data_IF_136350265370
#
_entry.id   IF_136350265370
#
_cell.length_a   1.000
_cell.length_b   1.000
_cell.length_c   1.000
_cell.angle_alpha   90.00
_cell.angle_beta   90.00
_cell.angle_gamma   90.00
#
_symmetry.space_group_name_H-M   'P 1'
#
loop_
_entity.id
_entity.type
_entity.pdbx_description
1 polymer ?
#
# COMPACT_ATOMS: atom_id res chain seq x y z
N UNK A 1 14.00 20.16 32.19
CA UNK A 1 13.60 19.48 32.98
C UNK A 1 11.66 19.43 33.78
N UNK A 2 11.29 18.85 33.79
CA UNK A 2 9.54 19.04 34.46
C UNK A 2 10.31 18.32 35.74
N UNK A 3 9.26 18.67 36.99
CA UNK A 3 9.90 18.39 38.18
C UNK A 3 8.27 17.87 38.83
N UNK A 4 8.22 17.24 39.71
CA UNK A 4 7.62 17.10 40.72
C UNK A 4 8.12 17.05 42.11
N UNK A 5 7.36 17.94 42.98
CA UNK A 5 7.45 18.65 44.04
C UNK A 5 6.58 17.77 45.22
N UNK A 6 6.97 16.91 46.13
CA UNK A 6 6.18 16.01 46.90
C UNK A 6 6.61 17.03 48.34
N UNK A 7 5.25 18.05 48.24
CA UNK A 7 4.85 18.37 49.46
C UNK A 7 4.46 18.01 50.67
N UNK A 8 3.38 16.92 50.52
CA UNK A 8 3.22 15.81 51.85
C UNK A 8 3.33 14.38 51.26
N UNK A 9 2.98 13.78 52.43
CA UNK A 9 3.08 12.36 52.29
C UNK A 9 1.33 11.79 51.20
N UNK A 10 0.57 12.59 51.09
CA UNK A 10 -0.75 12.29 49.93
C UNK A 10 -0.10 13.14 48.96
N UNK A 11 -0.29 11.65 47.22
CA UNK A 11 0.04 12.53 46.26
C UNK A 11 -0.66 13.64 45.94
N UNK A 12 -1.79 13.37 46.48
CA UNK A 12 -2.82 14.69 46.56
C UNK A 12 -2.15 16.33 45.96
N UNK A 13 -1.98 16.28 47.49
CA UNK A 13 -0.86 17.54 47.84
C UNK A 13 0.22 17.93 46.71
N UNK A 14 0.76 17.30 46.12
CA UNK A 14 1.85 17.39 44.90
C UNK A 14 1.94 18.05 44.11
N UNK A 15 2.99 18.72 43.10
CA UNK A 15 2.79 19.38 42.22
C UNK A 15 3.89 19.18 41.05
N UNK A 16 3.24 19.42 39.56
CA UNK A 16 3.77 19.21 38.29
C UNK A 16 4.74 20.92 38.33
N UNK A 17 5.52 20.84 38.00
CA UNK A 17 6.55 22.25 37.93
C UNK A 17 6.44 21.76 36.06
N UNK A 18 5.94 22.84 35.18
CA UNK A 18 5.42 22.76 33.98
C UNK A 18 5.77 23.84 33.22
N UNK A 19 6.85 24.34 32.28
CA UNK A 19 7.05 25.52 31.50
C UNK A 19 6.83 26.75 32.50
N UNK A 20 7.42 26.72 33.74
CA UNK A 20 7.63 27.67 34.54
C UNK A 20 6.36 27.85 35.29
N UNK A 21 4.93 26.72 35.52
CA UNK A 21 3.67 26.95 36.20
C UNK A 21 3.63 25.58 36.57
N UNK A 22 3.06 25.65 37.90
CA UNK A 22 2.81 24.31 39.02
C UNK A 22 1.27 24.40 39.04
N UNK A 23 1.13 23.01 38.77
CA UNK A 23 -0.07 22.38 38.61
C UNK A 23 -0.34 21.32 39.56
N UNK A 24 -1.73 20.80 40.36
CA UNK A 24 -1.76 20.63 41.74
C UNK A 24 -2.28 19.31 41.06
N UNK A 25 -1.71 18.10 41.69
CA UNK A 25 -1.69 16.51 41.02
C UNK A 25 -3.27 16.40 41.27
N UNK A 26 -3.89 16.66 42.51
CA UNK A 26 -5.46 16.37 42.54
C UNK A 26 -6.34 16.99 41.54
N UNK A 27 -5.72 18.04 41.16
CA UNK A 27 -7.23 19.14 39.96
C UNK A 27 -7.05 18.04 38.65
N UNK A 28 -5.20 18.13 38.48
CA UNK A 28 -4.85 18.08 37.32
C UNK A 28 -4.06 16.81 37.21
N UNK A 29 -3.80 15.56 37.60
CA UNK A 29 -3.48 14.19 37.06
C UNK A 29 -3.97 13.34 38.12
N UNK A 30 -3.78 11.88 37.87
CA UNK A 30 -4.37 11.05 38.88
C UNK A 30 -2.95 9.95 39.20
N UNK A 31 -3.75 9.23 40.00
CA UNK A 31 -2.67 8.05 40.69
C UNK A 31 -2.87 6.98 39.35
N UNK A 32 -1.80 6.86 39.32
CA UNK A 32 -1.64 5.44 37.71
C UNK A 32 -1.27 4.07 38.35
N UNK A 33 -0.20 4.11 39.22
CA UNK A 33 0.27 2.92 39.64
C UNK A 33 0.64 3.25 41.19
N UNK A 34 1.07 2.09 41.99
CA UNK A 34 2.03 2.32 43.63
C UNK A 34 2.72 4.27 43.40
N UNK A 35 3.51 3.95 42.23
CA UNK A 35 4.35 4.50 42.03
C UNK A 35 4.71 5.63 41.04
N UNK A 36 3.87 5.53 40.58
CA UNK A 36 3.91 6.31 39.13
C UNK A 36 2.22 7.64 38.74
N UNK A 37 2.38 8.72 38.32
CA UNK A 37 1.18 9.31 38.16
C UNK A 37 1.02 10.04 36.38
N UNK A 38 0.23 9.81 36.58
CA UNK A 38 -0.55 10.17 35.43
C UNK A 38 -0.77 11.77 35.42
N UNK A 39 -0.39 12.58 34.47
CA UNK A 39 -0.10 14.16 33.93
C UNK A 39 -0.16 14.57 32.38
N UNK A 40 -1.48 15.69 31.80
CA UNK A 40 -2.76 15.63 32.94
C UNK A 40 -3.52 14.31 32.76
N UNK A 41 -4.20 13.99 33.89
CA UNK A 41 -4.99 13.24 33.87
C UNK A 41 -6.88 14.06 33.56
N UNK A 42 -7.12 15.35 33.21
CA UNK A 42 -8.13 16.29 33.50
C UNK A 42 -8.14 17.16 31.89
N UNK A 43 -9.45 17.04 31.75
CA UNK A 43 -10.01 17.67 29.73
C UNK A 43 -9.54 18.80 29.78
N UNK A 44 -9.14 19.29 31.12
CA UNK A 44 -8.88 21.36 30.79
C UNK A 44 -7.78 21.47 30.83
N UNK A 45 -6.54 20.65 30.97
CA UNK A 45 -5.25 21.10 30.39
C UNK A 45 -4.75 19.76 29.17
N UNK A 46 -4.68 20.33 28.26
CA UNK A 46 -4.23 19.61 26.98
C UNK A 46 -2.21 19.58 26.82
N UNK A 47 -1.98 18.93 26.76
CA UNK A 47 -0.46 19.03 26.36
C UNK A 47 -0.12 18.02 25.24
N UNK A 48 0.06 18.92 23.93
CA UNK A 48 0.63 18.64 22.80
C UNK A 48 1.77 18.21 22.59
N UNK A 49 2.42 17.43 21.58
CA UNK A 49 3.59 16.79 21.81
C UNK A 49 4.45 18.17 21.18
N UNK A 50 4.24 19.03 20.71
CA UNK A 50 5.03 20.40 20.93
C UNK A 50 5.45 21.39 21.91
N UNK A 51 4.76 21.35 23.46
CA UNK A 51 4.78 21.46 24.68
C UNK A 51 6.09 20.44 25.43
N UNK A 52 6.67 19.98 24.39
CA UNK A 52 8.03 18.77 24.88
C UNK A 52 9.18 18.70 23.59
N UNK A 53 9.04 19.66 22.38
CA UNK A 53 9.65 19.63 21.83
C UNK A 53 11.68 20.03 22.12
N UNK A 54 11.86 20.63 23.50
CA UNK A 54 13.05 21.24 23.79
C UNK A 54 13.49 20.25 24.81
N UNK A 55 12.64 19.00 25.06
CA UNK A 55 13.10 18.38 26.39
C UNK A 55 13.80 16.79 25.40
N UNK A 56 14.62 16.22 26.54
CA UNK A 56 15.13 14.94 26.17
C UNK A 56 14.28 14.11 27.57
N UNK A 57 14.86 12.57 27.12
CA UNK A 57 13.86 11.84 27.90
C UNK A 57 14.42 11.81 29.55
N UNK A 58 15.71 12.39 29.39
CA UNK A 58 16.36 12.66 30.88
C UNK A 58 15.66 13.85 31.65
N UNK A 59 15.31 14.62 30.98
CA UNK A 59 14.32 15.74 31.48
C UNK A 59 13.17 15.57 32.69
N UNK A 60 11.98 14.91 31.80
CA UNK A 60 11.06 13.83 32.58
C UNK A 60 11.63 13.24 33.75
N UNK A 61 10.51 13.80 34.65
CA UNK A 61 10.49 13.05 35.78
C UNK A 61 10.22 11.78 35.49
N UNK A 62 10.74 10.51 36.93
CA UNK A 62 10.77 8.86 36.68
C UNK A 62 9.70 8.22 37.24
N UNK A 63 8.35 9.34 38.19
CA UNK A 63 7.44 9.16 38.47
C UNK A 63 6.38 9.35 37.78
N UNK A 64 6.47 10.38 36.62
CA UNK A 64 5.33 10.65 35.67
C UNK A 64 5.24 10.31 34.58
N UNK A 65 3.58 10.07 34.21
CA UNK A 65 3.20 9.24 33.19
C UNK A 65 2.49 10.87 32.23
N UNK A 66 3.03 10.84 31.17
CA UNK A 66 2.55 12.13 30.31
C UNK A 66 1.20 11.45 29.25
N UNK A 67 0.18 11.85 29.10
CA UNK A 67 -1.32 11.87 27.95
C UNK A 67 -0.59 12.72 27.17
N UNK A 68 0.12 12.73 26.04
CA UNK A 68 -0.04 13.89 25.09
C UNK A 68 -0.95 13.97 23.65
N UNK A 69 -1.82 15.02 23.70
CA UNK A 69 -2.55 14.74 22.18
C UNK A 69 -2.06 15.14 21.07
N UNK A 70 -2.20 14.14 19.88
CA UNK A 70 -1.57 14.74 18.82
C UNK A 70 -2.79 15.80 17.49
N UNK A 71 -2.29 16.66 18.51
CA UNK A 71 -2.72 18.14 17.95
C UNK A 71 -1.94 18.34 16.37
N UNK A 72 -3.09 18.59 15.11
CA UNK A 72 -2.35 18.63 13.81
C UNK A 72 -1.54 17.90 13.15
N UNK A 73 -2.08 16.62 13.63
CA UNK A 73 -1.58 15.24 13.18
C UNK A 73 -0.11 15.18 13.29
N UNK A 74 0.67 15.94 13.81
CA UNK A 74 2.25 15.74 13.69
C UNK A 74 3.04 14.77 14.34
N UNK A 75 2.37 13.85 14.78
CA UNK A 75 2.82 12.13 15.06
C UNK A 75 2.24 10.92 14.10
N UNK A 76 1.96 11.70 12.73
CA UNK A 76 0.88 11.23 12.17
C UNK A 76 -0.40 10.96 12.14
N UNK A 77 -0.98 10.95 10.49
CA UNK A 77 -2.08 11.43 10.51
C UNK A 77 -3.11 10.66 11.15
N UNK A 78 -2.68 9.68 11.68
CA UNK A 78 -3.75 8.43 11.77
C UNK A 78 -3.00 8.17 13.52
N UNK A 79 -2.59 9.02 14.53
CA UNK A 79 -2.20 8.94 15.84
C UNK A 79 -3.12 9.94 16.54
N UNK A 80 -4.08 8.90 17.47
CA UNK A 80 -4.93 9.96 18.14
C UNK A 80 -4.33 10.98 19.55
N UNK A 81 -3.96 9.40 20.09
CA UNK A 81 -3.06 9.81 21.76
C UNK A 81 -1.47 8.69 21.96
N UNK A 82 -0.96 9.87 22.79
CA UNK A 82 0.76 9.10 22.93
C UNK A 82 0.23 8.87 24.31
N UNK A 83 1.16 8.26 24.68
CA UNK A 83 1.85 7.72 26.01
C UNK A 83 2.99 8.10 26.79
N UNK A 84 3.78 9.07 27.29
CA UNK A 84 4.62 9.04 27.66
C UNK A 84 4.99 8.33 29.26
N UNK A 85 6.07 6.99 29.41
CA UNK A 85 6.04 6.18 30.67
C UNK A 85 7.34 6.87 30.61
N UNK A 86 7.38 7.20 32.02
CA UNK A 86 9.44 7.47 32.30
C UNK A 86 9.39 6.86 33.75
N UNK A 87 8.39 5.55 34.00
CA UNK A 87 8.74 4.53 35.36
C UNK A 87 9.93 4.06 35.44
N UNK A 88 10.80 4.77 36.58
CA UNK A 88 12.14 3.80 36.45
C UNK A 88 11.51 2.14 36.81
N UNK A 89 10.38 1.92 37.66
CA UNK A 89 10.06 0.52 37.81
C UNK A 89 9.86 -0.65 37.46
N UNK A 90 9.70 -0.30 35.99
CA UNK A 90 9.14 -1.56 34.72
C UNK A 90 10.50 -1.49 34.38
N UNK A 91 11.86 -1.08 34.56
CA UNK A 91 12.70 -1.49 33.74
C UNK A 91 12.63 -1.10 32.27
N UNK A 92 11.53 -0.38 31.30
CA UNK A 92 11.42 0.41 30.26
C UNK A 92 10.99 1.62 30.50
N UNK A 93 11.70 2.80 29.70
CA UNK A 93 11.00 3.69 29.68
C UNK A 93 10.21 3.82 28.13
N UNK A 94 9.45 4.07 28.42
CA UNK A 94 8.70 3.66 26.67
C UNK A 94 7.50 4.55 26.14
N UNK A 95 7.22 4.56 25.22
CA UNK A 95 6.26 5.53 24.40
C UNK A 95 5.19 4.53 23.98
N UNK A 96 4.10 4.94 24.10
CA UNK A 96 2.96 4.22 23.42
C UNK A 96 2.24 4.80 23.27
N UNK A 97 2.21 4.41 22.06
CA UNK A 97 1.54 4.81 20.39
C UNK A 97 -0.43 4.35 20.73
N UNK A 98 -1.41 5.12 20.53
CA UNK A 98 -2.70 5.17 19.84
C UNK A 98 -2.78 4.86 18.73
N UNK A 99 -2.50 4.25 17.53
CA UNK A 99 -3.25 4.16 16.33
C UNK A 99 -4.15 4.07 15.70
N UNK A 100 -4.87 5.16 15.28
CA UNK A 100 -6.58 4.50 15.15
C UNK A 100 -7.09 5.09 13.93
N UNK A 101 -7.68 4.69 12.89
CA UNK A 101 -8.71 5.45 12.09
C UNK A 101 -10.52 4.99 12.66
N UNK A 102 -10.89 6.54 12.80
CA UNK A 102 -11.78 6.98 13.25
C UNK A 102 -13.39 6.54 12.49
N UNK A 103 -13.89 5.09 12.53
CA UNK A 103 -15.07 5.15 11.95
C UNK A 103 -16.17 5.84 11.64
N UNK A 104 -16.24 6.69 11.79
CA UNK A 104 -17.54 8.00 11.88
C UNK A 104 -16.66 9.21 10.54
N UNK A 105 -15.63 9.01 11.04
CA UNK A 105 -15.04 10.34 9.66
C UNK A 105 -14.05 9.45 8.51
N UNK A 106 -14.24 8.02 8.22
CA UNK A 106 -13.08 7.11 7.51
C UNK A 106 -14.12 7.31 6.37
N UNK A 107 -12.77 8.14 5.12
CA UNK A 107 -13.31 8.10 3.73
C UNK A 107 -12.34 7.02 2.86
N UNK A 108 -11.80 6.58 3.15
CA UNK A 108 -10.86 5.51 2.82
C UNK A 108 -11.38 4.39 1.72
N UNK A 109 -10.53 3.88 1.41
CA UNK A 109 -11.28 3.00 0.42
C UNK A 109 -11.18 1.37 0.42
N UNK A 110 -10.58 1.32 1.54
CA UNK A 110 -11.18 -0.17 1.93
C UNK A 110 -11.97 -0.40 3.69
N UNK A 111 -11.85 -1.03 4.22
CA UNK A 111 -12.49 -1.70 5.48
C UNK A 111 -11.37 -1.31 6.23
N UNK A 112 -11.43 -0.66 7.34
CA UNK A 112 -10.36 -0.07 8.47
C UNK A 112 -10.17 -1.11 9.09
N UNK A 113 -10.49 -1.70 9.81
CA UNK A 113 -10.06 -3.15 9.85
C UNK A 113 -9.04 -3.97 9.58
N UNK A 114 -9.34 -4.23 7.95
CA UNK A 114 -8.33 -4.48 7.35
C UNK A 114 -6.91 -3.84 6.87
N UNK A 115 -7.16 -2.37 6.91
CA UNK A 115 -5.97 -1.37 6.94
C UNK A 115 -5.41 -1.84 8.01
N UNK A 116 -5.77 -1.66 9.20
CA UNK A 116 -5.45 -1.77 10.53
C UNK A 116 -4.55 -3.23 11.04
N UNK A 117 -5.39 -4.19 10.63
CA UNK A 117 -4.28 -5.50 10.39
C UNK A 117 -3.18 -5.50 9.68
N UNK A 118 -3.02 -5.70 8.53
CA UNK A 118 -1.99 -4.99 7.70
C UNK A 118 -1.32 -3.83 8.03
N UNK A 119 -1.23 -2.81 8.95
CA UNK A 119 -0.33 -1.94 8.91
C UNK A 119 0.27 -2.80 10.68
N UNK A 120 -0.36 -3.13 11.42
CA UNK A 120 0.25 -3.96 12.40
C UNK A 120 1.19 -5.11 12.01
N UNK A 121 1.08 -5.51 11.22
CA UNK A 121 1.77 -6.87 10.80
C UNK A 121 3.21 -6.02 10.11
N UNK A 122 3.16 -4.74 9.49
CA UNK A 122 4.13 -4.42 8.67
C UNK A 122 4.74 -3.66 9.84
N UNK A 123 4.38 -3.26 11.08
CA UNK A 123 4.85 -2.39 12.24
C UNK A 123 5.46 -3.78 13.21
N UNK A 124 5.02 -4.84 12.95
CA UNK A 124 5.53 -5.91 13.41
C UNK A 124 7.06 -6.97 13.00
N UNK A 125 6.85 -6.74 11.37
CA UNK A 125 7.92 -7.23 10.80
C UNK A 125 9.42 -6.13 10.66
N UNK A 126 9.34 -4.68 11.13
CA UNK A 126 10.26 -4.03 11.08
C UNK A 126 11.04 -3.94 11.84
N UNK A 127 12.15 -3.24 11.61
CA UNK A 127 13.39 -3.70 12.70
C UNK A 127 14.10 -2.05 13.23
N UNK A 128 13.46 -1.07 12.33
CA UNK A 128 13.26 0.37 12.62
C UNK A 128 13.33 0.95 14.51
N UNK A 129 12.70 0.42 14.48
CA UNK A 129 12.22 0.55 16.21
C UNK A 129 12.14 -0.67 17.51
N UNK A 130 12.40 -0.51 18.23
CA UNK A 130 12.74 -1.67 19.32
C UNK A 130 10.83 -1.68 19.98
N UNK A 131 10.17 -2.17 19.39
CA UNK A 131 9.03 -2.24 20.11
C UNK A 131 8.35 -3.47 20.99
N UNK A 132 8.64 -3.48 22.54
CA UNK A 132 8.24 -3.82 23.21
C UNK A 132 7.31 -4.68 23.01
N UNK A 133 7.11 -5.76 23.22
CA UNK A 133 5.95 -6.71 24.00
C UNK A 133 5.25 -6.90 22.39
N UNK A 134 4.11 -7.35 22.56
CA UNK A 134 2.87 -7.86 21.33
C UNK A 134 2.10 -6.53 20.88
N UNK A 135 1.93 -6.36 20.40
CA UNK A 135 1.04 -5.18 19.29
C UNK A 135 -0.62 -5.62 19.95
N UNK A 136 -1.36 -4.55 20.77
CA UNK A 136 -2.58 -4.53 20.90
C UNK A 136 -3.65 -4.07 20.10
N UNK A 137 -4.71 -4.88 19.42
CA UNK A 137 -5.47 -4.38 18.41
C UNK A 137 -7.03 -3.88 19.43
N UNK A 138 -7.83 -3.37 19.12
CA UNK A 138 -9.27 -3.62 19.93
C UNK A 138 -10.00 -2.64 18.67
N UNK A 139 -10.92 -3.05 18.85
CA UNK A 139 -12.39 -2.57 18.14
C UNK A 139 -13.24 -2.14 19.00
N UNK A 140 -13.12 -1.08 19.57
CA UNK A 140 -13.69 0.07 20.30
C UNK A 140 -14.70 0.84 20.16
N UNK A 141 -15.48 1.32 20.49
CA UNK A 141 -16.67 2.10 19.86
C UNK A 141 -16.90 3.53 18.94
N UNK A 142 -16.44 2.95 17.72
CA UNK A 142 -16.51 3.98 16.92
C UNK A 142 -14.41 4.19 16.00
N UNK A 143 -13.94 3.35 16.60
CA UNK A 143 -12.80 2.87 16.06
C UNK A 143 -11.99 1.94 15.76
N UNK A 144 -10.93 1.64 15.11
CA UNK A 144 -9.73 0.40 14.89
C UNK A 144 -8.22 1.08 14.81
N UNK A 145 -8.14 0.23 16.05
CA UNK A 145 -6.58 0.71 17.10
C UNK A 145 -5.71 -0.47 16.88
N UNK A 146 -4.74 0.60 16.75
CA UNK A 146 -3.49 -0.47 16.94
C UNK A 146 -2.64 0.14 18.20
N UNK A 147 -2.28 -0.37 19.78
CA UNK A 147 -1.58 -0.11 20.53
C UNK A 147 0.02 -0.63 20.52
N UNK A 148 0.88 -0.03 20.51
CA UNK A 148 2.11 -0.96 20.95
C UNK A 148 2.62 0.36 21.84
N UNK A 149 3.92 -0.21 22.35
CA UNK A 149 4.85 0.32 22.97
C UNK A 149 6.71 0.49 22.53
N UNK A 150 7.10 1.48 22.41
CA UNK A 150 8.55 1.75 21.86
C UNK A 150 9.49 1.95 22.72
N UNK A 151 10.48 1.00 23.16
CA UNK A 151 11.13 1.61 23.97
C UNK A 151 12.60 2.49 23.66
N UNK A 152 12.22 3.50 24.32
CA UNK A 152 13.18 4.43 24.54
C UNK A 152 14.39 5.31 25.12
N UNK A 153 14.80 3.70 26.00
CA UNK A 153 15.76 3.87 26.75
C UNK A 153 17.54 4.19 25.93
N UNK A 154 17.89 4.33 24.76
CA UNK A 154 18.73 4.57 23.84
C UNK A 154 18.44 5.52 23.24
N UNK A 155 17.18 6.58 23.22
CA UNK A 155 17.06 7.65 22.76
C UNK A 155 17.33 8.71 23.61
N UNK A 156 18.48 9.65 22.67
CA UNK A 156 18.73 10.78 23.03
C UNK A 156 17.86 11.95 22.81
N UNK A 157 17.76 12.39 21.54
CA UNK A 157 17.12 13.63 21.04
C UNK A 157 14.99 13.04 21.03
N UNK A 158 14.62 13.66 22.30
CA UNK A 158 12.64 13.61 21.89
C UNK A 158 12.49 13.71 20.43
N UNK A 159 12.65 15.08 20.15
CA UNK A 159 12.01 15.49 18.85
C UNK A 159 12.08 14.80 17.66
N UNK A 160 13.69 14.43 17.71
CA UNK A 160 14.29 13.78 15.88
C UNK A 160 13.33 12.52 16.41
N UNK A 161 13.44 11.84 17.68
CA UNK A 161 12.04 10.26 17.52
C UNK A 161 11.04 10.70 17.31
N UNK A 162 10.31 11.17 17.85
CA UNK A 162 8.83 11.43 17.34
C UNK A 162 8.61 11.47 16.09
N UNK A 163 9.57 12.65 15.20
CA UNK A 163 9.22 12.85 14.14
C UNK A 163 9.60 12.01 13.16
N UNK A 164 10.88 11.05 13.33
CA UNK A 164 11.23 9.84 12.52
C UNK A 164 9.76 9.00 12.73
N UNK A 165 9.85 8.32 13.97
CA UNK A 165 8.06 7.46 13.89
C UNK A 165 7.73 8.02 13.51
N UNK A 166 6.36 9.36 13.43
CA UNK A 166 5.51 9.62 12.85
C UNK A 166 6.16 9.63 11.34
N UNK A 167 6.73 9.76 10.86
CA UNK A 167 7.15 9.24 9.32
C UNK A 167 7.44 8.04 8.91
N UNK A 168 7.74 7.32 9.63
CA UNK A 168 7.65 5.82 9.36
C UNK A 168 6.38 5.15 9.53
N UNK A 169 5.17 5.99 10.52
CA UNK A 169 3.93 5.08 10.18
C UNK A 169 3.04 5.77 9.57
N UNK A 170 3.04 7.16 9.21
CA UNK A 170 2.38 7.50 7.73
C UNK A 170 3.01 6.84 6.21
N UNK A 171 4.36 6.64 6.37
CA UNK A 171 4.50 5.83 5.40
C UNK A 171 4.17 4.31 5.38
N UNK A 172 4.25 3.42 6.30
CA UNK A 172 3.68 2.23 6.56
C UNK A 172 2.01 2.46 6.37
N UNK A 173 1.42 3.38 6.32
CA UNK A 173 0.16 3.25 5.85
C UNK A 173 -0.15 3.52 4.75
N UNK A 174 0.53 4.74 4.14
CA UNK A 174 0.50 4.71 2.79
C UNK A 174 1.48 3.29 1.75
N UNK A 175 1.66 2.52 2.51
CA UNK A 175 2.08 1.21 1.76
C UNK A 175 1.40 0.49 1.59
N UNK A 176 1.10 -0.04 2.86
CA UNK A 176 -0.38 -1.02 3.08
C UNK A 176 -1.57 -0.18 2.18
N UNK A 177 -1.80 0.67 1.99
CA UNK A 177 -2.97 1.21 1.34
C UNK A 177 -2.62 0.98 -0.19
N UNK A 178 -1.76 1.35 -0.77
CA UNK A 178 -0.95 0.92 -2.37
C UNK A 178 -1.32 -0.68 -1.90
N UNK A 179 -0.53 -1.20 -1.44
CA UNK A 179 -0.30 -2.83 -1.08
C UNK A 179 -2.37 -3.20 -1.34
N UNK A 180 -3.29 -3.08 -0.44
CA UNK A 180 -4.25 -3.27 -0.30
C UNK A 180 -4.84 -2.99 -1.72
N UNK A 181 -4.60 -1.82 -2.38
CA UNK A 181 -5.44 -1.29 -3.66
C UNK A 181 -5.11 -2.00 -4.45
N UNK A 182 -3.82 -2.53 -4.90
CA UNK A 182 -3.37 -3.82 -5.63
C UNK A 182 -4.22 -4.99 -5.08
N UNK A 183 -4.70 -5.07 -4.34
CA UNK A 183 -6.29 -6.30 -3.76
C UNK A 183 -6.20 -6.63 -2.77
N UNK A 184 -5.00 -6.86 -2.08
CA UNK A 184 -4.51 -7.88 -0.84
C UNK A 184 -3.63 -9.40 -1.28
N UNK A 185 -3.17 -9.72 0.04
CA UNK A 185 -1.96 -10.72 -0.25
C UNK A 185 -3.06 -11.97 -0.43
N UNK A 186 -2.77 -12.42 -1.19
CA UNK A 186 -2.74 -14.11 -1.71
C UNK A 186 -3.32 -14.40 -3.13
N UNK A 187 -3.14 -15.25 -3.98
CA UNK A 187 -3.47 -15.98 -5.20
C UNK A 187 -4.27 -15.12 -6.43
N UNK A 188 -3.74 -13.58 -6.03
CA UNK A 188 -4.15 -13.29 -7.86
C UNK A 188 -1.95 -12.75 -8.51
N UNK A 189 -2.65 -12.35 -9.26
CA UNK A 189 -1.85 -11.21 -10.56
C UNK A 189 -2.15 -9.64 -10.90
N UNK A 190 -1.50 -8.49 -10.35
CA UNK A 190 -1.90 -7.38 -10.52
C UNK A 190 -1.01 -6.96 -11.23
N UNK A 191 -1.40 -5.74 -12.17
CA UNK A 191 -0.68 -4.74 -13.20
C UNK A 191 -1.29 -3.41 -13.03
N UNK A 192 -0.07 -2.95 -12.64
CA UNK A 192 -0.44 -1.06 -12.40
C UNK A 192 -0.14 -0.93 -13.56
N UNK A 193 -1.02 0.03 -14.38
CA UNK A 193 -0.95 0.53 -15.73
C UNK A 193 -1.39 2.18 -15.66
N UNK A 194 -0.12 2.76 -16.08
CA UNK A 194 -0.55 4.53 -16.26
C UNK A 194 -0.67 4.75 -17.68
N UNK A 195 -2.19 5.08 -18.51
CA UNK A 195 -2.31 5.34 -19.52
C UNK A 195 -2.70 6.73 -19.92
N UNK A 196 -2.18 7.22 -21.29
CA UNK A 196 -2.19 8.48 -21.33
C UNK A 196 -4.10 8.54 -21.57
N UNK A 197 -5.04 9.65 -21.15
CA UNK A 197 -6.42 9.68 -21.10
C UNK A 197 -6.93 9.47 -22.64
N UNK A 198 -6.07 9.38 -23.33
CA UNK A 198 -6.90 9.40 -24.64
C UNK A 198 -7.13 8.03 -25.37
N UNK A 199 -6.53 7.43 -24.50
CA UNK A 199 -6.29 6.17 -25.27
C UNK A 199 -6.55 5.07 -23.87
N UNK A 200 -6.80 5.43 -22.85
CA UNK A 200 -7.40 4.81 -21.72
C UNK A 200 -8.64 3.48 -22.23
N UNK A 201 -9.66 3.83 -22.49
CA UNK A 201 -10.67 2.90 -22.79
C UNK A 201 -10.06 1.97 -24.02
N UNK A 202 -9.69 2.21 -25.02
CA UNK A 202 -9.54 1.43 -25.93
C UNK A 202 -7.95 0.21 -25.19
N UNK A 203 -7.37 1.04 -24.16
CA UNK A 203 -6.34 0.03 -23.40
C UNK A 203 -6.88 -0.87 -22.32
N UNK A 204 -8.32 -0.62 -21.90
CA UNK A 204 -8.95 -1.47 -20.82
C UNK A 204 -9.49 -1.85 -21.45
N UNK A 205 -10.20 -1.87 -22.44
CA UNK A 205 -10.72 -2.96 -23.68
C UNK A 205 -10.07 -4.12 -23.88
N UNK A 206 -9.00 -4.04 -24.50
CA UNK A 206 -7.92 -4.57 -24.45
C UNK A 206 -7.97 -5.29 -23.62
N UNK A 207 -6.84 -5.10 -22.52
CA UNK A 207 -6.81 -5.56 -21.06
C UNK A 207 -8.04 -6.71 -20.80
N UNK A 208 -9.58 -6.05 -20.80
CA UNK A 208 -10.88 -7.47 -20.52
C UNK A 208 -10.88 -8.25 -21.12
N UNK A 209 -10.40 -7.82 -23.05
CA UNK A 209 -9.95 -9.34 -23.52
C UNK A 209 -9.51 -10.32 -23.14
N UNK A 210 -8.16 -9.74 -22.40
CA UNK A 210 -7.41 -10.56 -22.13
C UNK A 210 -7.87 -12.16 -20.72
N UNK A 211 -9.78 -11.70 -20.73
CA UNK A 211 -10.27 -12.88 -19.77
C UNK A 211 -10.55 -13.89 -20.76
N UNK A 212 -11.33 -13.08 -21.98
CA UNK A 212 -11.46 -14.26 -23.25
C UNK A 212 -10.05 -14.98 -23.71
N UNK A 213 -9.41 -14.68 -23.84
CA UNK A 213 -7.82 -14.99 -24.17
C UNK A 213 -7.82 -16.12 -22.96
N UNK A 214 -7.88 -15.82 -21.81
CA UNK A 214 -6.99 -16.81 -20.75
C UNK A 214 -8.65 -18.14 -20.35
N UNK A 215 -9.26 -17.76 -21.35
CA UNK A 215 -10.31 -18.80 -21.49
C UNK A 215 -10.26 -20.03 -22.48
N UNK A 216 -9.73 -19.41 -23.53
CA UNK A 216 -9.61 -19.59 -24.40
C UNK A 216 -8.18 -20.77 -23.96
N UNK A 217 -7.09 -20.21 -23.52
CA UNK A 217 -6.14 -20.95 -22.67
C UNK A 217 -6.65 -22.70 -22.25
N UNK A 218 -8.09 -22.07 -21.55
CA UNK A 218 -8.51 -23.18 -20.37
C UNK A 218 -8.31 -22.89 -18.85
N UNK A 219 -7.77 -21.53 -18.82
CA UNK A 219 -7.81 -20.84 -17.71
C UNK A 219 -8.96 -20.21 -17.10
N UNK A 220 -9.46 -20.50 -16.41
CA UNK A 220 -10.38 -19.97 -15.53
C UNK A 220 -9.64 -18.99 -14.47
N UNK A 221 -10.32 -17.86 -14.33
CA UNK A 221 -9.84 -16.26 -13.71
C UNK A 221 -11.09 -15.37 -13.84
N UNK A 222 -11.14 -14.95 -12.45
CA UNK A 222 -11.77 -13.93 -12.69
C UNK A 222 -11.27 -12.32 -12.32
N UNK A 223 -11.08 -11.43 -13.32
CA UNK A 223 -11.14 -10.20 -13.46
C UNK A 223 -11.06 -9.03 -12.51
N UNK A 224 -10.74 -8.25 -11.94
CA UNK A 224 -11.33 -7.11 -11.83
C UNK A 224 -10.44 -5.88 -12.52
N UNK A 225 -11.02 -4.55 -12.21
CA UNK A 225 -10.17 -3.42 -12.55
C UNK A 225 -10.76 -2.37 -12.14
N UNK A 226 -10.09 -2.07 -11.07
CA UNK A 226 -9.67 -0.90 -10.28
C UNK A 226 -9.09 0.52 -10.98
N UNK A 227 -9.67 1.32 -10.48
CA UNK A 227 -8.83 2.92 -10.60
C UNK A 227 -8.50 3.90 -9.36
N UNK A 228 -7.38 4.13 -9.36
CA UNK A 228 -7.00 4.83 -8.63
C UNK A 228 -6.03 5.95 -9.12
N UNK A 229 -6.65 7.17 -9.46
CA UNK A 229 -6.70 8.51 -9.90
C UNK A 229 -6.48 8.23 -11.87
N UNK A 230 -4.95 8.71 -12.35
CA UNK A 230 -4.98 7.94 -13.63
C UNK A 230 -4.31 6.72 -14.01
N UNK A 231 -3.96 6.01 -12.24
CA UNK A 231 -3.68 4.26 -12.86
C UNK A 231 -4.80 3.64 -12.18
N UNK A 232 -4.39 2.18 -13.56
CA UNK A 232 -5.08 1.77 -13.63
C UNK A 232 -4.67 0.15 -12.61
N UNK A 233 -5.47 -0.65 -12.22
CA UNK A 233 -4.98 -1.71 -11.43
C UNK A 233 -5.79 -2.77 -12.05
N UNK A 234 -5.20 -3.85 -12.82
CA UNK A 234 -5.49 -5.33 -13.60
C UNK A 234 -5.38 -6.43 -12.96
N UNK A 235 -6.42 -6.69 -11.69
CA UNK A 235 -6.20 -7.60 -10.54
C UNK A 235 -6.99 -9.30 -11.81
N UNK A 236 -6.10 -10.40 -11.82
CA UNK A 236 -6.94 -11.58 -11.69
C UNK A 236 -6.75 -12.45 -11.01
N UNK A 237 -7.37 -13.28 -10.40
CA UNK A 237 -7.36 -14.46 -9.32
C UNK A 237 -7.72 -15.65 -10.20
N UNK A 238 -6.70 -16.13 -10.55
CA UNK A 238 -7.52 -17.91 -10.51
C UNK A 238 -8.39 -18.25 -9.93
N UNK A 239 -9.20 -19.31 -10.34
CA UNK A 239 -10.08 -20.21 -9.60
C UNK A 239 -10.08 -21.69 -9.31
N UNK A 240 -8.47 -22.19 -9.51
CA UNK A 240 -8.01 -23.06 -9.41
C UNK A 240 -6.35 -22.85 -8.54
N UNK A 241 -5.86 -23.69 -7.13
CA UNK A 241 -4.35 -23.84 -6.97
C UNK A 241 -3.83 -24.74 -8.49
N UNK A 242 -4.26 -25.49 -9.41
CA UNK A 242 -3.82 -26.07 -10.31
C UNK A 242 -3.95 -24.59 -11.46
N UNK A 243 -4.84 -23.76 -11.89
CA UNK A 243 -4.53 -22.73 -12.61
C UNK A 243 -3.14 -21.54 -11.90
N UNK A 244 -2.24 -22.16 -11.72
CA UNK A 244 -1.18 -21.41 -11.60
C UNK A 244 -0.97 -19.94 -11.24
N UNK A 245 -0.87 -19.27 -10.88
CA UNK A 245 -0.34 -17.59 -10.96
C UNK A 245 0.47 -17.49 -11.92
N UNK A 246 1.74 -18.69 -11.70
CA UNK A 246 2.50 -18.43 -12.88
C UNK A 246 2.65 -18.64 -14.56
N UNK A 247 1.40 -18.88 -14.36
CA UNK A 247 0.47 -19.33 -15.73
C UNK A 247 0.06 -18.43 -16.34
N UNK A 248 -0.90 -17.11 -15.66
CA UNK A 248 -1.67 -16.51 -15.96
C UNK A 248 -0.66 -15.16 -15.63
N UNK A 249 0.53 -15.08 -15.50
CA UNK A 249 1.63 -14.28 -15.42
C UNK A 249 2.45 -14.44 -16.15
N UNK A 250 2.65 -15.59 -17.08
CA UNK A 250 3.50 -15.52 -18.58
C UNK A 250 2.67 -15.66 -19.68
N UNK A 251 0.92 -15.82 -19.69
CA UNK A 251 0.14 -15.18 -20.41
C UNK A 251 -0.10 -13.73 -20.64
N UNK A 252 -0.23 -13.07 -19.37
CA UNK A 252 0.12 -11.50 -19.59
C UNK A 252 1.08 -10.99 -19.67
N UNK A 253 2.35 -11.41 -19.60
CA UNK A 253 3.54 -11.18 -19.92
C UNK A 253 3.66 -11.33 -21.85
N UNK A 254 3.24 -12.11 -22.04
CA UNK A 254 3.20 -12.39 -23.41
C UNK A 254 1.61 -11.69 -24.46
N UNK A 255 0.53 -11.72 -23.85
CA UNK A 255 0.16 -11.15 -24.52
C UNK A 255 0.25 -9.35 -24.46
N UNK A 256 0.60 -8.77 -23.38
CA UNK A 256 1.10 -7.31 -23.53
C UNK A 256 2.05 -6.74 -24.48
N UNK A 257 2.72 -7.81 -25.25
CA UNK A 257 3.79 -8.18 -25.94
C UNK A 257 3.15 -8.40 -27.49
N UNK A 258 1.84 -8.72 -28.07
CA UNK A 258 1.45 -8.67 -29.15
C UNK A 258 0.32 -7.74 -29.94
N UNK A 259 0.27 -6.57 -29.44
CA UNK A 259 0.65 -5.73 -30.55
C UNK A 259 1.55 -5.02 -30.69
N UNK A 260 2.47 -5.20 -30.75
CA UNK A 260 4.34 -5.18 -31.24
C UNK A 260 4.57 -6.20 -32.65
N UNK A 261 3.38 -7.06 -32.55
CA UNK A 261 3.73 -8.05 -34.01
C UNK A 261 2.59 -7.24 -34.68
N UNK A 262 3.00 -7.98 -36.15
CA UNK A 262 2.68 -8.05 -37.40
C UNK A 262 1.67 -9.04 -37.62
N UNK A 263 0.14 -8.74 -37.18
CA UNK A 263 -0.97 -9.83 -37.00
C UNK A 263 -1.28 -11.00 -38.02
N UNK A 264 -0.34 -10.26 -39.31
CA UNK A 264 -0.10 -11.06 -40.66
C UNK A 264 0.47 -12.40 -40.49
N UNK A 265 1.53 -12.26 -39.17
CA UNK A 265 2.53 -13.20 -38.90
C UNK A 265 1.73 -14.34 -38.41
N UNK A 266 0.91 -13.75 -37.54
CA UNK A 266 0.32 -15.09 -36.74
C UNK A 266 -0.84 -16.10 -37.70
N UNK A 267 0.04 -16.85 -38.61
CA UNK A 267 -0.38 -17.84 -39.19
C UNK A 267 -0.84 -19.21 -38.93
N UNK A 268 -1.85 -19.73 -39.44
CA UNK A 268 -2.12 -21.01 -38.45
C UNK A 268 -2.14 -21.82 -39.91
N UNK A 269 -1.11 -22.61 -40.07
CA UNK A 269 -0.91 -23.62 -41.96
C UNK A 269 -1.71 -25.02 -41.51
N UNK A 270 -2.43 -24.98 -40.27
CA UNK A 270 -2.83 -26.46 -39.76
C UNK A 270 -3.97 -26.37 -38.66
N UNK A 271 -4.72 -25.34 -38.37
CA UNK A 271 -5.43 -25.36 -37.21
C UNK A 271 -7.07 -26.09 -37.45
N UNK A 272 -7.65 -26.85 -36.49
CA UNK A 272 -9.53 -26.95 -36.36
C UNK A 272 -9.55 -25.74 -36.76
N UNK A 273 -11.25 -25.04 -37.27
CA UNK A 273 -11.77 -24.96 -37.06
C UNK A 273 -12.46 -23.43 -36.12
N UNK A 274 -12.31 -24.07 -34.61
CA UNK A 274 -12.66 -23.23 -33.78
C UNK A 274 -11.10 -23.10 -33.44
N UNK A 275 -10.37 -23.47 -32.91
CA UNK A 275 -8.35 -22.73 -33.17
C UNK A 275 -9.00 -21.32 -34.21
N UNK A 276 -8.85 -21.28 -35.27
CA UNK A 276 -8.86 -20.67 -36.55
C UNK A 276 -10.01 -19.00 -36.03
N UNK A 277 -11.27 -19.42 -35.79
CA UNK A 277 -12.46 -18.36 -34.93
C UNK A 277 -11.43 -17.71 -33.78
N UNK A 278 -10.80 -18.10 -32.93
CA UNK A 278 -9.86 -17.95 -31.72
C UNK A 278 -8.93 -16.73 -32.15
N UNK A 279 -8.19 -17.28 -32.76
CA UNK A 279 -6.99 -16.80 -33.53
C UNK A 279 -7.73 -15.74 -34.13
N UNK A 280 -8.54 -15.66 -35.16
CA UNK A 280 -9.17 -13.78 -36.10
C UNK A 280 -9.60 -13.24 -35.23
N UNK A 281 -10.26 -13.50 -34.03
CA UNK A 281 -10.57 -12.68 -32.93
C UNK A 281 -9.41 -12.28 -31.94
N UNK A 282 -8.38 -13.03 -31.48
CA UNK A 282 -7.28 -12.20 -30.75
C UNK A 282 -6.42 -11.07 -32.12
N UNK A 283 -6.50 -11.37 -33.44
CA UNK A 283 -6.23 -10.46 -34.49
C UNK A 283 -7.15 -9.11 -34.34
N UNK A 284 -8.56 -9.77 -34.47
CA UNK A 284 -9.37 -8.19 -34.46
C UNK A 284 -9.35 -7.32 -33.35
N UNK A 285 -8.66 -8.16 -32.25
CA UNK A 285 -8.70 -7.11 -30.81
C UNK A 285 -7.63 -6.05 -30.84
N UNK A 286 -6.32 -6.99 -31.50
CA UNK A 286 -4.81 -6.32 -31.50
C UNK A 286 -5.29 -5.22 -32.56
N UNK A 287 -5.49 -5.72 -33.57
CA UNK A 287 -6.22 -4.41 -34.86
C UNK A 287 -6.75 -3.45 -34.69
N UNK A 288 -7.76 -3.64 -33.94
CA UNK A 288 -8.73 -2.83 -32.97
C UNK A 288 -8.02 -1.94 -31.75
N UNK A 289 -6.88 -2.35 -30.99
CA UNK A 289 -6.12 -1.33 -30.39
C UNK A 289 -5.16 -1.10 -31.08
N UNK A 290 -4.81 -1.07 -32.18
CA UNK A 290 -3.60 -0.52 -33.11
C UNK A 290 -4.76 0.76 -34.06
N UNK A 291 -5.87 0.57 -34.39
CA UNK A 291 -6.17 1.48 -35.18
C UNK A 291 -6.87 2.31 -34.29
N UNK A 292 -7.45 2.31 -32.72
CA UNK A 292 -7.56 3.47 -31.87
C UNK A 292 -6.51 4.19 -31.76
N UNK A 293 -5.18 3.70 -31.34
CA UNK A 293 -4.04 3.82 -30.74
C UNK A 293 -3.75 5.23 -31.70
N UNK A 294 -3.67 4.48 -33.49
CA UNK A 294 -2.83 5.46 -34.63
C UNK A 294 -4.00 6.59 -34.65
N UNK A 295 -5.40 6.52 -34.25
CA UNK A 295 -6.93 7.73 -34.45
C UNK A 295 -6.41 8.58 -33.10
N UNK A 296 -6.19 8.12 -32.14
CA UNK A 296 -5.70 9.18 -30.96
C UNK A 296 -4.41 9.68 -31.15
N UNK A 297 -3.50 9.68 -31.86
CA UNK A 297 -2.20 9.86 -32.14
C UNK A 297 -2.35 10.63 -33.16
N UNK A 298 -3.15 10.52 -33.82
CA UNK A 298 -3.80 11.43 -35.25
C UNK A 298 -4.38 12.53 -34.81
N UNK A 299 -5.19 12.46 -34.22
CA UNK A 299 -6.18 13.89 -33.55
C UNK A 299 -5.37 14.85 -32.62
N UNK A 300 -4.55 13.82 -31.71
CA UNK A 300 -3.61 14.75 -31.00
C UNK A 300 -2.32 15.67 -31.79
N UNK A 301 -2.12 15.15 -33.18
CA UNK A 301 -1.27 15.63 -34.04
C UNK A 301 -1.53 16.35 -34.48
N UNK A 302 -3.05 16.72 -34.77
CA UNK A 302 -3.95 17.45 -35.51
C UNK A 302 -4.19 18.64 -34.85
N UNK A 303 -4.61 18.69 -33.64
CA UNK A 303 -4.97 19.30 -32.27
C UNK A 303 -3.23 20.10 -32.23
N UNK A 304 -2.57 19.56 -32.26
CA UNK A 304 -1.00 19.91 -31.84
C UNK A 304 -0.25 20.36 -33.06
N UNK A 305 -0.75 20.90 -34.87
CA UNK A 305 -0.43 21.22 -35.44
C UNK A 305 -1.25 22.73 -35.53
N UNK A 306 -2.06 22.68 -34.86
CA UNK A 306 -2.84 23.75 -34.81
C UNK A 306 -2.43 24.87 -33.60
N UNK A 307 -1.36 24.41 -32.47
CA UNK A 307 -0.96 24.87 -31.65
C UNK A 307 1.17 25.07 -31.68
N UNK A 308 1.14 24.60 -32.93
CA UNK A 308 2.91 24.36 -32.83
C UNK A 308 3.67 23.62 -32.15
N UNK A 309 3.33 22.93 -31.74
CA UNK A 309 4.01 21.69 -30.82
C UNK A 309 4.59 20.27 -30.85
N UNK A 310 5.71 19.49 -31.12
CA UNK A 310 6.14 18.49 -31.19
C UNK A 310 5.34 17.33 -32.05
N UNK A 311 5.63 16.02 -31.40
CA UNK A 311 5.31 14.96 -32.20
C UNK A 311 4.93 13.85 -30.77
N UNK A 312 3.69 13.57 -31.03
CA UNK A 312 3.00 12.63 -29.48
C UNK A 312 3.15 10.85 -30.33
N UNK A 313 3.64 10.02 -29.25
CA UNK A 313 3.44 9.24 -29.34
C UNK A 313 2.97 8.43 -27.54
N UNK A 314 2.05 8.03 -27.90
CA UNK A 314 0.60 7.20 -26.71
C UNK A 314 1.18 5.95 -26.94
N UNK A 315 1.68 5.78 -25.33
CA UNK A 315 1.64 4.59 -24.31
C UNK A 315 1.13 3.36 -24.67
N UNK A 316 1.53 2.51 -25.31
CA UNK A 316 0.76 1.17 -25.86
C UNK A 316 0.93 0.40 -24.44
N UNK A 317 -0.31 -0.69 -23.79
CA UNK A 317 0.00 -1.60 -22.96
C UNK A 317 0.83 -2.03 -22.08
N UNK A 318 1.82 -2.53 -23.12
CA UNK A 318 3.36 -2.44 -22.06
C UNK A 318 4.06 -1.18 -21.94
N UNK A 319 4.02 -0.28 -22.56
CA UNK A 319 4.92 0.97 -22.11
C UNK A 319 4.44 1.72 -20.60
N UNK A 320 2.70 1.41 -20.47
CA UNK A 320 2.25 2.07 -19.93
C UNK A 320 2.16 1.29 -18.46
N UNK A 321 2.70 -0.04 -18.30
CA UNK A 321 3.02 -1.07 -17.34
C UNK A 321 4.33 -0.49 -16.44
N UNK A 322 3.84 -0.35 -15.07
CA UNK A 322 4.64 0.04 -13.98
C UNK A 322 5.44 -1.09 -13.36
N UNK A 323 4.51 -1.77 -12.57
CA UNK A 323 4.77 -2.36 -11.88
C UNK A 323 3.44 -3.80 -11.96
N UNK A 324 4.44 -5.18 -11.35
CA UNK A 324 3.35 -5.77 -11.39
C UNK A 324 3.66 -7.00 -10.15
N UNK A 325 2.56 -7.37 -9.45
CA UNK A 325 2.52 -8.11 -8.39
C UNK A 325 2.09 -9.64 -8.38
N UNK A 326 2.72 -10.61 -8.14
CA UNK A 326 2.51 -11.68 -8.33
C UNK A 326 2.42 -12.25 -6.95
N UNK A 327 1.09 -12.77 -6.46
CA UNK A 327 1.12 -13.00 -5.02
C UNK A 327 1.43 -11.65 -4.13
N UNK A 328 2.63 -12.05 -3.39
CA UNK A 328 3.22 -11.46 -2.41
C UNK A 328 4.18 -10.72 -2.60
N UNK A 329 4.99 -11.08 -4.02
CA UNK A 329 6.52 -10.76 -4.85
C UNK A 329 5.70 -9.60 -6.01
N UNK A 330 6.13 -8.08 -5.51
CA UNK A 330 6.43 -7.14 -6.62
C UNK A 330 7.82 -7.27 -6.93
N UNK A 331 7.24 -7.51 -8.86
CA UNK A 331 8.34 -7.69 -9.83
C UNK A 331 8.35 -6.12 -10.95
N UNK A 332 9.72 -5.68 -10.93
CA UNK A 332 9.93 -4.54 -11.67
C UNK A 332 9.00 -4.72 -13.21
N UNK A 333 8.67 -4.11 -13.81
CA UNK A 333 8.53 -4.55 -15.62
C UNK A 333 9.70 -5.26 -16.57
N UNK A 334 11.12 -5.27 -15.97
CA UNK A 334 12.05 -5.74 -16.99
C UNK A 334 12.00 -7.26 -16.14
N UNK A 335 12.36 -7.27 -14.91
CA UNK A 335 12.47 -8.18 -14.46
C UNK A 335 10.76 -9.51 -14.82
N UNK A 336 9.18 -8.81 -14.66
CA UNK A 336 8.21 -9.79 -15.60
C UNK A 336 8.17 -10.11 -16.59
N UNK A 337 9.26 -8.80 -17.76
CA UNK A 337 9.16 -9.24 -18.80
C UNK A 337 10.32 -9.96 -19.63
N UNK A 338 11.15 -10.19 -18.61
CA UNK A 338 12.51 -11.46 -18.95
C UNK A 338 11.89 -12.65 -18.76
N UNK A 339 10.98 -12.72 -17.14
CA UNK A 339 10.93 -14.11 -16.90
C UNK A 339 9.80 -14.91 -17.66
N UNK A 340 9.04 -14.18 -18.63
CA UNK A 340 7.67 -14.68 -19.27
C UNK A 340 7.98 -15.97 -19.97
N UNK A 341 9.07 -16.67 -20.53
CA UNK A 341 9.56 -16.92 -21.69
C UNK A 341 9.36 -18.40 -20.95
N UNK A 342 8.13 -19.19 -20.92
CA UNK A 342 8.46 -20.85 -20.30
C UNK A 342 6.84 -21.45 -21.11
N UNK A 343 5.91 -20.81 -21.83
CA UNK A 343 5.17 -21.40 -22.41
C UNK A 343 5.57 -22.45 -23.75
N UNK A 344 5.55 -24.11 -23.39
CA UNK A 344 5.57 -24.99 -24.35
C UNK A 344 4.67 -25.25 -25.78
N UNK A 345 4.45 -26.36 -25.42
CA UNK A 345 2.89 -26.71 -26.36
C UNK A 345 1.93 -26.94 -25.45
N UNK A 346 0.75 -26.11 -25.41
CA UNK A 346 -0.04 -26.76 -24.76
C UNK A 346 -1.18 -27.37 -25.49
N UNK A 347 -1.62 -28.06 -24.43
CA UNK A 347 -2.45 -29.54 -25.64
C UNK A 347 -3.80 -29.63 -24.23
N UNK A 348 -4.79 -29.47 -24.40
CA UNK A 348 -6.04 -29.45 -23.93
C UNK A 348 -7.37 -29.62 -24.54
N UNK A 349 -8.37 -30.50 -24.53
CA UNK A 349 -9.88 -30.41 -25.67
C UNK A 349 -9.63 -30.48 -26.84
N UNK A 350 -8.26 -31.36 -27.07
CA UNK A 350 -8.56 -31.47 -28.89
C UNK A 350 -7.88 -30.38 -29.61
N UNK A 351 -7.06 -29.35 -28.87
CA UNK A 351 -6.82 -27.63 -29.53
C UNK A 351 -5.01 -28.40 -28.70
N UNK A 352 -4.10 -27.91 -30.04
CA UNK A 352 -2.69 -28.18 -29.46
C UNK A 352 -2.35 -26.74 -29.92
N UNK A 353 -1.55 -26.01 -28.91
CA UNK A 353 -1.14 -24.78 -29.90
C UNK A 353 0.83 -24.68 -29.00
N UNK A 354 1.11 -24.39 -30.31
CA UNK A 354 2.63 -24.40 -30.04
C UNK A 354 3.05 -22.97 -29.84
N UNK A 355 3.37 -22.28 -28.04
CA UNK A 355 3.81 -21.11 -28.61
C UNK A 355 4.71 -21.09 -28.02
N UNK A 356 6.05 -22.15 -28.37
CA UNK A 356 7.12 -22.15 -28.75
C UNK A 356 7.54 -21.34 -30.31
N UNK A 357 6.39 -22.25 -31.47
CA UNK A 357 6.08 -21.00 -32.51
C UNK A 357 5.68 -19.84 -32.59
N UNK A 358 5.19 -19.10 -31.30
CA UNK A 358 4.64 -18.18 -31.22
C UNK A 358 5.88 -17.27 -30.40
N UNK A 359 6.84 -17.80 -29.63
CA UNK A 359 7.90 -17.32 -29.00
C UNK A 359 8.91 -17.47 -29.99
N UNK A 360 9.33 -18.01 -30.79
CA UNK A 360 10.25 -18.06 -32.20
C UNK A 360 10.47 -16.66 -32.73
N UNK A 361 9.16 -15.95 -32.72
CA UNK A 361 9.44 -14.96 -33.55
C UNK A 361 9.79 -13.56 -32.57
N UNK A 362 9.33 -14.20 -31.12
CA UNK A 362 10.40 -12.81 -30.08
C UNK A 362 12.01 -13.22 -30.01
N UNK A 363 12.14 -14.10 -30.07
CA UNK A 363 13.60 -14.89 -30.03
C UNK A 363 14.55 -14.44 -31.16
N UNK A 364 13.88 -13.68 -32.50
CA UNK A 364 15.07 -13.15 -33.94
C UNK A 364 15.15 -11.79 -33.79
N UNK A 365 15.19 -11.13 -33.10
CA UNK A 365 15.35 -9.67 -33.37
C UNK A 365 16.24 -9.38 -31.72
#
# INVERSE_FOLDING_TARGET
>A
MIELEKTSDNWEDWNVLFKGKKYNLAEYGSKWSDKSYQFPANRDLKLTITDFSDYNFSDFHPELYFGIDNEHGILGKQISTIYLCTSSDEDSKYFGYCWDIKLDDWDGHFNPFIIRNEVAKAIEAQTEFPISGKLGLSDDSGFASIYFDVDVNEVECFKDFYLKLASFLDRTFEEVEEKLSIGGFSNKVVAKFSFDEEVQQSCISYLNYFIEFLKDLGIKSKPQVNYSGQDILFSITPDSKEESLALVSQALSLYLKLPQIDTAELINEYSDPLTELKLERLKSEIDKLKGDLRTSAALIRYQDKLLSNGTVKLKEPIEALQCIHIDDEEKNKREFLSGGIKLGVFKKAGIEFDWNALLGHFKSK
#
